data_IF_536067801063
#
_entry.id   IF_536067801063
#
_cell.length_a   1.000
_cell.length_b   1.000
_cell.length_c   1.000
_cell.angle_alpha   90.00
_cell.angle_beta   90.00
_cell.angle_gamma   90.00
#
_symmetry.space_group_name_H-M   'P 1'
#
loop_
_entity.id
_entity.type
_entity.pdbx_description
1 polymer ?
#
# COMPACT_ATOMS: atom_id res chain seq x y z
N UNK A 1 -38.91 8.50 25.59
CA UNK A 1 -38.11 8.13 25.06
C UNK A 1 -36.77 8.54 25.72
N UNK A 2 -36.58 7.69 26.84
CA UNK A 2 -35.53 8.27 28.01
C UNK A 2 -34.19 8.20 27.17
N UNK A 3 -33.70 9.22 26.75
CA UNK A 3 -32.13 9.28 26.65
C UNK A 3 -31.80 8.91 27.96
N UNK A 4 -30.91 7.49 28.42
CA UNK A 4 -30.13 7.69 29.26
C UNK A 4 -28.88 8.25 28.92
N UNK A 5 -28.72 9.25 30.16
CA UNK A 5 -27.18 9.67 30.11
C UNK A 5 -26.13 8.91 30.79
N UNK A 6 -26.16 8.18 29.62
CA UNK A 6 -24.64 7.14 30.00
C UNK A 6 -23.15 8.22 29.99
N UNK A 7 -22.60 7.39 31.56
CA UNK A 7 -21.51 7.82 32.11
C UNK A 7 -20.54 8.15 30.72
N UNK A 8 -19.83 8.72 30.30
CA UNK A 8 -19.03 9.62 29.39
C UNK A 8 -17.74 8.12 29.08
N UNK A 9 -17.00 7.67 30.12
CA UNK A 9 -16.62 6.20 30.11
C UNK A 9 -16.96 4.99 29.79
N UNK A 10 -18.52 5.04 29.61
CA UNK A 10 -19.07 4.28 28.60
C UNK A 10 -19.18 4.31 27.41
N UNK A 11 -19.36 5.07 27.11
CA UNK A 11 -19.39 5.91 25.77
C UNK A 11 -18.45 5.64 25.18
N UNK A 12 -17.62 5.96 25.67
CA UNK A 12 -15.66 6.03 25.12
C UNK A 12 -15.61 4.83 25.30
N UNK A 13 -15.49 3.57 25.98
CA UNK A 13 -15.23 2.23 25.83
C UNK A 13 -16.24 1.53 24.69
N UNK A 14 -17.85 1.79 24.65
CA UNK A 14 -18.55 1.45 23.87
C UNK A 14 -18.24 1.72 22.26
N UNK A 15 -17.67 2.61 22.20
CA UNK A 15 -17.00 3.61 20.94
C UNK A 15 -15.88 2.65 20.49
N UNK A 16 -14.96 2.54 21.31
CA UNK A 16 -14.03 1.57 21.13
C UNK A 16 -13.80 0.39 20.72
N UNK A 17 -15.48 -0.60 21.42
CA UNK A 17 -15.06 -1.71 20.91
C UNK A 17 -16.25 -1.65 19.58
N UNK A 18 -16.92 -1.14 19.35
CA UNK A 18 -17.36 -0.46 17.86
C UNK A 18 -16.09 -0.42 17.01
N UNK A 19 -15.23 0.50 17.31
CA UNK A 19 -13.89 0.94 16.63
C UNK A 19 -13.29 -0.58 15.78
N UNK A 20 -13.00 -1.57 17.62
CA UNK A 20 -12.00 -2.73 17.41
C UNK A 20 -12.60 -3.54 16.60
N UNK A 21 -13.91 -3.34 16.42
CA UNK A 21 -14.65 -4.45 15.26
C UNK A 21 -14.75 -4.11 14.62
N UNK A 22 -15.22 -2.93 13.49
CA UNK A 22 -15.00 -2.71 12.13
C UNK A 22 -13.54 -1.80 11.76
N UNK A 23 -12.86 -2.91 11.43
CA UNK A 23 -11.83 -2.99 10.59
C UNK A 23 -10.95 -1.78 10.44
N UNK A 24 -10.51 -0.66 11.33
CA UNK A 24 -9.74 0.37 10.85
C UNK A 24 -8.82 1.28 12.35
N UNK A 25 -8.53 0.74 12.83
CA UNK A 25 -7.44 1.03 14.12
C UNK A 25 -6.84 0.19 14.89
N UNK A 26 -6.02 -0.71 14.17
CA UNK A 26 -4.61 -0.90 15.00
C UNK A 26 -3.17 -0.61 13.39
N UNK A 27 -3.03 0.85 13.65
CA UNK A 27 -2.15 1.62 12.79
C UNK A 27 -1.21 1.42 13.59
N UNK A 28 -0.27 0.64 14.84
CA UNK A 28 1.18 0.47 14.18
C UNK A 28 1.43 -0.82 13.21
N UNK A 29 1.53 -0.48 12.03
CA UNK A 29 1.31 -1.59 11.19
C UNK A 29 2.92 -2.09 10.64
N UNK A 30 3.17 -2.56 12.02
CA UNK A 30 4.14 -3.93 11.62
C UNK A 30 3.69 -4.66 10.72
N UNK A 31 3.47 -4.77 9.21
CA UNK A 31 3.26 -5.60 8.79
C UNK A 31 4.46 -6.90 8.49
N UNK A 32 4.09 -7.87 9.35
CA UNK A 32 4.46 -9.49 9.53
C UNK A 32 4.74 -10.10 8.12
N UNK A 33 6.35 -10.14 7.80
CA UNK A 33 6.85 -11.17 6.98
C UNK A 33 6.05 -12.72 6.59
N UNK A 34 5.82 -12.71 5.14
CA UNK A 34 4.88 -13.57 4.68
C UNK A 34 5.25 -15.48 5.58
N UNK A 35 4.72 -15.18 7.01
CA UNK A 35 4.98 -16.16 7.76
C UNK A 35 6.44 -16.68 8.21
N UNK A 36 7.26 -15.44 8.21
CA UNK A 36 8.74 -14.97 8.91
C UNK A 36 9.50 -16.44 8.75
N UNK A 37 11.04 -16.37 8.53
CA UNK A 37 11.92 -16.59 8.78
C UNK A 37 13.00 -15.57 8.78
N UNK A 38 13.24 -14.80 9.79
CA UNK A 38 13.80 -13.64 9.82
C UNK A 38 15.00 -13.76 11.18
N UNK A 39 15.95 -13.39 11.66
CA UNK A 39 16.46 -12.47 12.60
C UNK A 39 17.60 -12.12 11.65
N UNK A 40 17.68 -10.87 10.40
CA UNK A 40 16.75 -9.39 10.35
C UNK A 40 17.51 -9.40 9.18
N UNK A 41 16.52 -8.24 8.76
CA UNK A 41 16.92 -7.01 7.78
C UNK A 41 16.36 -6.03 8.96
N UNK A 42 16.77 -5.44 10.21
CA UNK A 42 16.35 -5.01 11.14
C UNK A 42 16.41 -3.28 10.11
N UNK A 43 15.65 -2.64 10.14
CA UNK A 43 14.80 -1.72 11.71
C UNK A 43 13.85 -3.14 12.61
N UNK A 44 14.41 -2.21 13.71
CA UNK A 44 14.37 -3.35 14.66
C UNK A 44 12.68 -3.74 15.14
N UNK A 45 12.50 -5.02 14.68
CA UNK A 45 10.91 -5.29 16.00
C UNK A 45 11.31 -5.83 16.98
N UNK A 46 11.47 -5.24 18.61
CA UNK A 46 11.12 -6.00 19.69
C UNK A 46 11.00 -7.41 19.83
N UNK A 47 10.27 -8.27 19.04
CA UNK A 47 9.57 -9.81 19.36
C UNK A 47 10.58 -10.45 17.99
N UNK A 48 11.67 -9.92 17.48
CA UNK A 48 12.94 -11.05 16.58
C UNK A 48 13.59 -12.09 17.39
N UNK A 49 13.60 -12.04 18.38
CA UNK A 49 14.78 -12.47 19.18
C UNK A 49 15.01 -13.81 19.83
N UNK A 50 13.96 -14.83 19.07
CA UNK A 50 13.94 -15.74 19.43
C UNK A 50 14.21 -17.09 17.99
N UNK A 51 15.39 -17.29 18.24
CA UNK A 51 16.27 -18.17 17.47
C UNK A 51 15.92 -19.57 17.11
N UNK A 52 14.89 -19.90 16.29
CA UNK A 52 15.25 -21.25 15.71
C UNK A 52 15.83 -21.45 14.29
N UNK A 53 17.03 -22.64 14.43
CA UNK A 53 18.06 -22.95 13.65
C UNK A 53 17.79 -23.11 12.61
N UNK A 54 18.14 -22.52 11.27
CA UNK A 54 18.38 -22.41 10.05
C UNK A 54 18.09 -23.66 9.35
N UNK A 55 16.82 -23.85 9.23
CA UNK A 55 16.45 -25.26 8.61
C UNK A 55 16.15 -24.51 7.06
N UNK A 56 16.96 -25.04 5.52
CA UNK A 56 17.09 -24.81 4.71
C UNK A 56 15.63 -25.15 4.19
N UNK A 57 14.66 -26.19 4.37
CA UNK A 57 13.11 -26.53 4.29
C UNK A 57 11.91 -25.21 4.89
N UNK A 58 12.50 -24.44 6.02
CA UNK A 58 11.54 -23.93 6.09
C UNK A 58 12.01 -22.38 5.48
N UNK A 59 13.23 -22.43 4.65
CA UNK A 59 13.16 -21.50 3.97
C UNK A 59 12.92 -20.91 2.67
N UNK A 60 13.25 -22.30 2.45
CA UNK A 60 12.57 -22.56 0.60
C UNK A 60 10.80 -22.34 0.89
N UNK A 61 10.37 -22.89 1.75
CA UNK A 61 8.86 -23.06 2.22
C UNK A 61 8.46 -21.54 2.06
N UNK A 62 9.67 -20.17 2.80
CA UNK A 62 9.20 -18.82 2.78
C UNK A 62 9.30 -18.66 1.56
N UNK A 63 9.98 -19.00 0.72
CA UNK A 63 10.08 -18.19 -0.77
C UNK A 63 9.01 -18.31 -1.37
N UNK A 64 8.50 -19.93 -1.71
CA UNK A 64 7.59 -20.15 -2.21
C UNK A 64 6.00 -19.60 -1.88
N UNK A 65 6.08 -19.10 -0.14
CA UNK A 65 4.79 -18.07 0.01
C UNK A 65 5.19 -16.76 -0.22
N UNK A 66 6.13 -16.52 -0.43
CA UNK A 66 6.22 -14.78 -1.20
C UNK A 66 5.81 -14.80 -2.16
N UNK A 67 6.62 -16.02 -3.12
CA UNK A 67 6.16 -16.18 -4.67
C UNK A 67 4.51 -15.97 -4.82
N UNK A 68 3.80 -16.94 -3.77
CA UNK A 68 2.58 -17.47 -4.38
C UNK A 68 1.76 -16.19 -3.68
N UNK A 69 2.14 -15.37 -3.29
CA UNK A 69 1.43 -14.27 -2.18
C UNK A 69 1.33 -12.85 -3.40
N UNK A 70 2.26 -13.10 -4.56
CA UNK A 70 2.63 -11.93 -5.42
C UNK A 70 1.59 -12.69 -6.65
N UNK A 71 1.92 -13.54 -6.73
CA UNK A 71 1.35 -14.17 -8.03
C UNK A 71 -0.59 -14.28 -8.18
N UNK A 72 -0.85 -15.03 -6.71
CA UNK A 72 -2.24 -15.31 -6.26
C UNK A 72 -2.84 -13.86 -6.33
N UNK A 73 -4.27 -13.85 -7.21
CA UNK A 73 -5.22 -12.64 -6.74
C UNK A 73 -6.15 -13.14 -5.68
N UNK A 74 -7.24 -12.06 -5.43
CA UNK A 74 -7.93 -12.78 -4.11
C UNK A 74 -9.20 -13.84 -5.08
N UNK A 75 -9.33 -13.92 -6.43
CA UNK A 75 -10.12 -14.97 -6.90
C UNK A 75 -9.29 -16.47 -6.61
N UNK A 76 -8.09 -16.32 -6.63
CA UNK A 76 -7.42 -17.59 -6.66
C UNK A 76 -7.43 -17.83 -5.07
N UNK A 77 -7.40 -17.36 -4.09
CA UNK A 77 -7.88 -17.79 -2.91
C UNK A 77 -9.23 -18.05 -2.22
N UNK A 78 -10.33 -17.13 -2.71
CA UNK A 78 -11.64 -17.26 -2.48
C UNK A 78 -12.66 -17.96 -3.70
N UNK A 79 -13.88 -18.40 -3.32
CA UNK A 79 -14.21 -18.98 -4.05
C UNK A 79 -15.37 -17.44 -4.83
N UNK A 80 -15.98 -16.57 -3.57
CA UNK A 80 -16.36 -14.81 -3.60
C UNK A 80 -15.87 -13.76 -3.06
N UNK A 81 -15.81 -12.79 -3.25
CA UNK A 81 -15.56 -11.60 -2.43
C UNK A 81 -15.80 -11.46 -1.26
N UNK A 82 -14.42 -11.57 -0.63
CA UNK A 82 -15.13 -11.05 1.13
C UNK A 82 -15.18 -9.77 1.46
N UNK A 83 -14.48 -9.31 0.59
CA UNK A 83 -14.68 -7.23 1.21
C UNK A 83 -15.36 -6.99 -0.08
N UNK A 84 -16.13 -5.86 -0.07
CA UNK A 84 -16.52 -4.64 -0.96
C UNK A 84 -14.98 -4.15 -2.17
N UNK A 85 -14.14 -4.14 -1.71
CA UNK A 85 -12.97 -3.81 -3.07
C UNK A 85 -12.46 -4.71 -3.80
N UNK A 86 -12.70 -6.30 -3.28
CA UNK A 86 -12.82 -7.21 -4.13
C UNK A 86 -13.95 -7.55 -5.47
N UNK A 87 -15.25 -6.91 -4.88
CA UNK A 87 -16.16 -6.75 -6.10
C UNK A 87 -15.78 -6.31 -7.07
N UNK A 88 -14.88 -4.95 -6.96
CA UNK A 88 -14.50 -4.77 -8.76
C UNK A 88 -13.57 -5.67 -9.36
N UNK A 89 -12.98 -6.51 -8.71
CA UNK A 89 -11.77 -7.05 -9.20
C UNK A 89 -12.76 -8.72 -9.69
N UNK A 90 -13.74 -8.65 -9.25
CA UNK A 90 -14.22 -10.43 -9.20
C UNK A 90 -15.17 -10.11 -10.67
N UNK A 91 -16.06 -9.06 -11.00
CA UNK A 91 -16.44 -8.79 -12.11
C UNK A 91 -15.78 -9.13 -13.53
N UNK A 92 -15.40 -9.60 -14.32
CA UNK A 92 -15.30 -10.01 -15.44
C UNK A 92 -15.47 -8.90 -16.22
N UNK A 93 -14.12 -7.95 -16.86
CA UNK A 93 -14.30 -7.00 -17.87
C UNK A 93 -15.34 -7.22 -19.06
N UNK A 94 -16.04 -6.65 -19.66
CA UNK A 94 -16.99 -6.69 -20.48
C UNK A 94 -16.41 -7.05 -22.13
N UNK A 95 -14.87 -6.13 -21.88
CA UNK A 95 -13.69 -6.34 -22.66
C UNK A 95 -13.02 -6.72 -22.38
N UNK A 96 -12.22 -8.29 -22.84
CA UNK A 96 -11.21 -9.08 -22.54
C UNK A 96 -10.08 -7.80 -22.60
N UNK A 97 -9.34 -7.11 -21.39
CA UNK A 97 -8.28 -6.39 -21.45
C UNK A 97 -7.13 -7.17 -21.91
N UNK A 98 -6.79 -6.71 -23.37
CA UNK A 98 -5.23 -7.43 -24.49
C UNK A 98 -4.77 -5.83 -23.97
N UNK A 99 -3.35 -6.39 -23.39
CA UNK A 99 -2.72 -5.28 -23.31
C UNK A 99 -1.70 -5.16 -24.18
N UNK A 100 -1.94 -5.77 -25.55
CA UNK A 100 -1.29 -5.86 -26.88
C UNK A 100 -2.33 -5.21 -28.11
N UNK A 101 -3.37 -4.69 -27.49
CA UNK A 101 -4.47 -4.46 -28.50
C UNK A 101 -4.74 -3.24 -28.59
N UNK A 102 -4.16 -3.27 -30.14
CA UNK A 102 -3.43 -1.49 -30.39
C UNK A 102 -4.95 -0.56 -30.77
N UNK A 103 -6.37 -0.99 -30.70
CA UNK A 103 -7.71 -0.16 -30.85
C UNK A 103 -8.18 0.15 -29.15
N UNK A 104 -7.64 -0.59 -28.46
CA UNK A 104 -7.95 -0.08 -26.51
C UNK A 104 -6.97 0.81 -26.25
N UNK A 105 -5.88 0.42 -26.35
CA UNK A 105 -5.37 0.87 -25.73
C UNK A 105 -4.49 2.19 -26.41
N UNK A 106 -4.94 2.74 -27.65
CA UNK A 106 -4.12 3.51 -28.71
C UNK A 106 -5.81 4.55 -28.61
N UNK A 107 -5.54 5.36 -27.60
CA UNK A 107 -5.69 7.11 -27.42
C UNK A 107 -4.60 7.42 -27.17
N UNK A 108 -3.41 7.42 -27.73
CA UNK A 108 -2.53 8.48 -27.24
C UNK A 108 -3.21 9.45 -27.53
N UNK A 109 -2.56 10.91 -26.49
CA UNK A 109 -3.35 12.18 -26.52
C UNK A 109 -2.02 12.29 -27.41
N UNK A 110 -2.14 12.37 -28.65
CA UNK A 110 -1.26 12.93 -30.30
C UNK A 110 -0.64 14.31 -29.19
N UNK A 111 0.73 13.67 -28.73
CA UNK A 111 1.30 15.19 -28.09
C UNK A 111 1.82 15.81 -29.35
N UNK A 112 1.45 17.21 -29.84
CA UNK A 112 2.14 17.86 -30.84
C UNK A 112 3.91 18.15 -30.61
N UNK A 113 3.95 18.83 -31.15
CA UNK A 113 5.89 19.10 -31.21
C UNK A 113 5.50 20.25 -30.35
N UNK A 114 4.64 21.15 -30.41
CA UNK A 114 4.06 22.66 -29.35
C UNK A 114 4.16 21.78 -27.86
N UNK A 115 3.12 20.95 -28.03
CA UNK A 115 2.71 20.46 -26.00
C UNK A 115 4.47 19.68 -25.92
N UNK A 116 4.69 19.03 -26.56
CA UNK A 116 6.58 18.10 -25.98
C UNK A 116 7.31 19.40 -25.67
N UNK A 117 7.94 20.32 -26.28
CA UNK A 117 8.07 21.69 -25.85
C UNK A 117 7.72 22.37 -24.91
N UNK A 118 6.52 22.54 -24.54
CA UNK A 118 5.68 23.53 -23.51
C UNK A 118 6.32 22.58 -22.47
N UNK A 119 5.65 21.49 -22.04
CA UNK A 119 5.99 20.23 -21.15
C UNK A 119 7.84 20.47 -20.43
N UNK A 120 8.48 20.46 -21.42
CA UNK A 120 9.79 20.48 -21.18
C UNK A 120 9.85 21.82 -20.76
N UNK A 121 9.40 23.09 -20.90
CA UNK A 121 9.83 24.42 -20.28
C UNK A 121 9.19 23.96 -18.71
N UNK A 122 7.99 24.21 -18.74
CA UNK A 122 7.34 23.58 -17.70
C UNK A 122 7.92 22.83 -16.48
N UNK A 123 8.67 21.77 -17.00
CA UNK A 123 9.66 20.64 -15.62
C UNK A 123 11.09 21.66 -16.09
N UNK A 124 11.62 22.42 -16.23
CA UNK A 124 12.88 23.07 -16.86
C UNK A 124 12.35 24.21 -15.02
N UNK A 125 11.34 24.69 -15.24
CA UNK A 125 10.84 25.80 -14.40
C UNK A 125 10.98 25.73 -13.59
N UNK A 126 9.94 24.10 -12.97
CA UNK A 126 9.53 23.46 -12.01
C UNK A 126 11.17 23.03 -11.34
N UNK A 127 11.88 22.73 -11.60
CA UNK A 127 13.27 22.27 -11.01
C UNK A 127 14.45 23.40 -10.72
N UNK A 128 14.15 24.45 -11.14
CA UNK A 128 15.03 25.40 -11.09
C UNK A 128 14.58 26.08 -9.66
N UNK A 129 16.09 25.67 -9.32
CA UNK A 129 16.20 26.15 -7.92
C UNK A 129 16.31 27.65 -7.39
N UNK A 130 15.45 28.73 -6.62
CA UNK A 130 15.47 29.90 -6.46
C UNK A 130 16.47 30.19 -5.97
N UNK A 131 17.19 31.34 -7.03
CA UNK A 131 18.34 31.78 -6.58
C UNK A 131 18.40 32.06 -5.00
N UNK A 132 19.41 31.78 -4.36
CA UNK A 132 19.45 31.99 -2.78
C UNK A 132 19.41 33.33 -2.30
N UNK A 133 18.40 33.98 -1.68
CA UNK A 133 18.07 35.21 -1.27
C UNK A 133 18.62 35.39 0.13
N UNK A 134 18.95 34.86 0.74
CA UNK A 134 19.44 34.87 2.40
C UNK A 134 20.41 35.92 2.65
N UNK A 135 20.86 35.94 3.54
CA UNK A 135 21.71 37.04 3.94
C UNK A 135 23.04 36.23 3.91
N UNK A 136 24.42 36.77 3.39
CA UNK A 136 25.42 35.61 3.41
C UNK A 136 25.59 35.20 4.81
N UNK A 137 25.90 34.04 5.14
CA UNK A 137 26.66 33.94 6.77
C UNK A 137 28.51 34.50 6.65
N UNK A 138 28.62 35.25 7.00
CA UNK A 138 30.38 35.51 7.37
C UNK A 138 31.14 34.19 8.39
N UNK A 139 31.74 33.61 7.59
CA UNK A 139 32.54 32.45 8.25
C UNK A 139 33.59 33.62 9.17
N UNK A 140 33.36 33.69 10.37
CA UNK A 140 34.04 33.89 11.32
C UNK A 140 34.58 32.54 12.28
#
# INVERSE_FOLDING_TARGET
MHSQNLSYAFLKEEIEKQNRKSNFLHFETFRTNIKRVPITNKFWSKYESKVEILDEKKHQDYLHKIEKSITETPKDKYSEPIVESHVYGWIKPFIDYDARDYELMNHPRISGDITRVGEKIAAEKSTERPKYSGVPFKLT
#
